data_IF_797144090284
#
_entry.id   IF_797144090284
#
_cell.length_a   1.000
_cell.length_b   1.000
_cell.length_c   1.000
_cell.angle_alpha   90.00
_cell.angle_beta   90.00
_cell.angle_gamma   90.00
#
_symmetry.space_group_name_H-M   'P 1'
#
loop_
_entity.id
_entity.type
_entity.pdbx_description
1 polymer ?
#
# COMPACT_ATOMS: atom_id res chain seq x y z
N UNK A 1 -16.24 -22.41 53.73
CA UNK A 1 -17.77 -22.29 54.79
C UNK A 1 -17.24 -21.13 55.09
N UNK A 2 -17.93 -20.20 54.80
CA UNK A 2 -18.38 -18.88 55.49
C UNK A 2 -18.80 -17.60 54.68
N UNK A 3 -20.31 -17.71 54.57
CA UNK A 3 -20.90 -16.76 53.77
C UNK A 3 -21.08 -15.09 54.40
N UNK A 4 -20.80 -14.09 53.97
CA UNK A 4 -20.89 -12.44 53.92
C UNK A 4 -21.43 -11.87 52.84
N UNK A 5 -22.59 -11.83 51.95
CA UNK A 5 -23.68 -10.95 52.03
C UNK A 5 -22.97 -9.70 52.60
N UNK A 6 -23.19 -8.40 51.60
CA UNK A 6 -24.25 -7.96 50.70
C UNK A 6 -24.03 -7.12 49.77
N UNK A 7 -24.93 -6.39 48.97
CA UNK A 7 -24.61 -5.65 47.83
C UNK A 7 -24.54 -4.06 48.12
N UNK A 8 -24.55 -3.46 47.44
CA UNK A 8 -24.36 -2.01 47.14
C UNK A 8 -24.99 -1.62 45.56
N UNK A 9 -26.68 -1.28 45.98
CA UNK A 9 -27.45 -0.70 44.87
C UNK A 9 -27.72 0.94 45.37
N UNK A 10 -27.68 1.53 44.60
CA UNK A 10 -28.77 3.17 44.72
C UNK A 10 -28.54 3.50 43.33
N UNK A 11 -29.72 3.70 42.81
CA UNK A 11 -30.99 4.64 42.20
C UNK A 11 -30.48 6.18 42.14
N UNK A 12 -30.59 7.02 41.58
CA UNK A 12 -31.62 6.96 40.28
C UNK A 12 -31.84 8.44 39.73
N UNK A 13 -32.32 8.66 38.89
CA UNK A 13 -33.00 9.83 38.32
C UNK A 13 -32.68 10.35 36.54
N UNK A 14 -34.13 10.23 36.22
CA UNK A 14 -34.77 11.67 35.75
C UNK A 14 -34.22 12.58 35.38
N UNK A 15 -34.98 13.51 34.37
CA UNK A 15 -35.82 13.36 33.65
C UNK A 15 -35.94 14.16 32.61
N UNK A 16 -36.83 14.47 31.46
CA UNK A 16 -37.38 15.56 30.84
C UNK A 16 -37.08 16.93 30.16
N UNK A 17 -36.91 17.30 29.54
CA UNK A 17 -38.08 17.11 28.07
C UNK A 17 -37.87 18.91 27.43
N UNK A 18 -38.61 18.86 26.24
CA UNK A 18 -38.42 20.00 25.75
C UNK A 18 -38.04 21.68 25.50
N UNK A 19 -37.73 21.89 24.54
CA UNK A 19 -38.34 23.09 23.54
C UNK A 19 -38.27 23.44 22.83
N UNK A 20 -38.96 23.11 21.38
CA UNK A 20 -39.06 24.04 20.01
C UNK A 20 -39.24 25.71 20.40
N UNK A 21 -38.07 26.24 19.48
CA UNK A 21 -38.84 27.45 18.96
C UNK A 21 -39.09 27.83 17.42
N UNK A 22 -40.01 27.89 16.89
CA UNK A 22 -40.13 28.31 15.44
C UNK A 22 -39.70 30.27 15.81
N UNK A 23 -39.02 30.60 14.08
CA UNK A 23 -39.48 32.01 13.47
C UNK A 23 -39.19 31.65 12.19
N UNK A 24 -39.93 32.42 11.96
CA UNK A 24 -40.85 32.46 10.14
C UNK A 24 -39.98 33.27 9.32
N UNK A 25 -39.91 33.20 7.97
CA UNK A 25 -40.59 34.35 7.02
C UNK A 25 -38.92 34.90 6.29
N UNK A 26 -38.52 35.47 5.40
CA UNK A 26 -38.67 35.42 4.00
C UNK A 26 -38.82 34.79 3.18
N UNK A 27 -39.79 34.53 1.84
CA UNK A 27 -39.41 34.40 0.55
C UNK A 27 -38.49 35.34 -0.13
N UNK A 28 -38.36 35.22 -0.80
CA UNK A 28 -37.24 35.90 -1.77
C UNK A 28 -36.94 35.84 -3.10
N UNK A 29 -37.91 35.69 -4.02
CA UNK A 29 -38.43 34.80 -5.56
C UNK A 29 -37.45 36.45 -6.45
N UNK A 30 -36.20 35.99 -6.67
CA UNK A 30 -35.33 37.02 -8.01
C UNK A 30 -35.02 36.21 -8.83
N UNK A 31 -34.69 36.42 -10.25
CA UNK A 31 -34.69 35.81 -11.22
C UNK A 31 -33.42 35.51 -11.99
N UNK A 32 -33.47 34.24 -12.18
CA UNK A 32 -32.61 33.44 -13.64
C UNK A 32 -32.00 34.66 -14.33
N UNK A 33 -31.02 35.20 -13.82
CA UNK A 33 -29.91 36.15 -15.07
C UNK A 33 -28.53 35.07 -15.36
N UNK A 34 -28.58 34.56 -16.99
CA UNK A 34 -27.91 33.92 -17.23
C UNK A 34 -26.24 34.43 -17.29
N UNK A 35 -25.69 34.66 -16.73
CA UNK A 35 -24.24 35.15 -17.02
C UNK A 35 -23.24 33.39 -17.51
N UNK A 36 -22.44 34.12 -18.61
CA UNK A 36 -21.60 33.13 -19.12
C UNK A 36 -20.51 32.37 -18.66
N UNK A 37 -21.10 31.03 -18.74
CA UNK A 37 -19.70 29.97 -18.39
C UNK A 37 -18.36 30.04 -19.19
N UNK A 38 -17.66 31.32 -18.37
CA UNK A 38 -16.37 30.82 -18.74
C UNK A 38 -15.45 29.82 -18.86
N UNK A 39 -15.68 29.02 -19.75
CA UNK A 39 -15.41 27.53 -20.00
C UNK A 39 -14.12 27.87 -20.07
N UNK A 40 -13.38 27.81 -18.85
CA UNK A 40 -12.09 27.31 -18.40
C UNK A 40 -11.89 26.30 -18.93
N UNK A 41 -11.77 25.96 -19.87
CA UNK A 41 -10.87 24.51 -20.38
C UNK A 41 -9.91 24.13 -19.80
N UNK A 42 -10.09 23.48 -18.57
CA UNK A 42 -8.92 22.53 -17.64
C UNK A 42 -8.50 21.65 -18.88
N UNK A 43 -7.22 22.14 -19.18
CA UNK A 43 -6.94 21.18 -20.23
C UNK A 43 -6.15 20.23 -19.47
N UNK A 44 -6.66 18.93 -19.49
CA UNK A 44 -6.55 17.18 -18.99
C UNK A 44 -4.95 17.42 -19.74
N UNK A 45 -4.27 16.96 -18.63
CA UNK A 45 -2.69 16.54 -18.89
C UNK A 45 -2.73 15.76 -19.63
N UNK A 46 -2.51 15.38 -21.22
CA UNK A 46 -2.22 14.53 -22.30
C UNK A 46 -1.34 13.56 -21.80
N UNK A 47 -1.39 12.10 -21.33
CA UNK A 47 -0.58 11.20 -21.68
C UNK A 47 0.06 10.93 -22.87
N UNK A 48 0.88 11.63 -22.97
CA UNK A 48 1.90 10.93 -24.24
C UNK A 48 2.56 9.62 -23.99
N UNK A 49 1.75 8.48 -24.70
CA UNK A 49 2.68 7.07 -24.66
C UNK A 49 3.91 8.01 -25.58
N UNK A 50 5.22 7.32 -24.93
CA UNK A 50 6.36 7.73 -25.97
C UNK A 50 6.43 6.29 -27.38
N UNK A 51 6.89 6.57 -28.07
CA UNK A 51 7.15 5.75 -29.44
C UNK A 51 7.85 4.35 -28.89
N UNK A 52 6.82 3.36 -29.16
CA UNK A 52 7.18 1.98 -28.99
C UNK A 52 8.54 1.45 -29.02
N UNK A 53 9.07 1.35 -27.89
CA UNK A 53 10.42 0.92 -27.79
C UNK A 53 10.75 -0.43 -28.54
N UNK A 54 11.66 -0.61 -29.33
CA UNK A 54 12.16 -2.18 -29.86
C UNK A 54 12.08 -3.02 -28.88
N UNK A 55 12.14 -4.60 -29.22
CA UNK A 55 12.07 -5.14 -28.43
C UNK A 55 13.43 -5.12 -27.32
N UNK A 56 14.66 -5.27 -28.24
CA UNK A 56 15.93 -5.51 -27.46
C UNK A 56 15.78 -4.05 -26.79
N UNK A 57 15.75 -2.53 -26.90
CA UNK A 57 15.37 -1.72 -26.11
C UNK A 57 14.72 -1.75 -24.68
N UNK A 58 13.61 -2.73 -24.83
CA UNK A 58 12.92 -2.91 -23.40
C UNK A 58 13.46 -4.05 -22.81
N UNK A 59 14.16 -4.88 -23.26
CA UNK A 59 15.14 -5.70 -22.48
C UNK A 59 16.35 -4.80 -21.87
N UNK A 60 16.73 -3.88 -22.68
CA UNK A 60 17.97 -3.31 -21.66
C UNK A 60 17.53 -2.82 -20.74
N UNK A 61 16.36 -1.95 -20.97
CA UNK A 61 15.73 -0.89 -19.91
C UNK A 61 15.58 -1.68 -18.54
N UNK A 62 14.62 -2.97 -18.82
CA UNK A 62 14.23 -3.87 -17.66
C UNK A 62 15.75 -4.06 -17.13
N UNK A 63 16.47 -4.54 -17.45
CA UNK A 63 17.77 -5.01 -17.00
C UNK A 63 18.68 -3.86 -16.07
N UNK A 64 17.96 -2.51 -16.23
CA UNK A 64 18.41 -0.95 -15.58
C UNK A 64 17.90 -1.32 -13.88
N UNK A 65 16.46 -2.19 -14.03
CA UNK A 65 15.90 -2.27 -12.84
C UNK A 65 16.44 -3.66 -11.67
N UNK A 66 17.96 -4.29 -12.59
CA UNK A 66 18.43 -5.32 -11.71
C UNK A 66 19.09 -4.97 -10.66
N UNK A 67 19.01 -5.22 -9.61
CA UNK A 67 19.53 -4.69 -7.96
C UNK A 67 18.24 -5.20 -6.69
N UNK A 68 18.62 -4.65 -5.83
CA UNK A 68 17.77 -4.69 -4.58
C UNK A 68 17.68 -3.63 -3.94
N UNK A 69 16.08 -3.57 -3.55
CA UNK A 69 15.49 -2.35 -3.74
C UNK A 69 14.72 -2.23 -1.89
N UNK A 70 14.77 -1.22 -0.89
CA UNK A 70 14.17 -1.54 0.29
C UNK A 70 13.84 -0.28 0.90
N UNK A 71 12.44 -0.79 1.25
CA UNK A 71 11.66 0.86 1.99
C UNK A 71 13.08 1.31 2.87
N UNK A 72 12.11 2.36 3.31
CA UNK A 72 12.83 2.69 4.70
C UNK A 72 11.92 2.32 5.88
N UNK A 73 12.58 2.32 7.23
CA UNK A 73 11.40 1.71 8.12
C UNK A 73 9.99 2.33 8.10
N UNK A 74 9.38 1.20 8.54
CA UNK A 74 7.90 1.66 8.13
C UNK A 74 7.13 1.59 9.56
N UNK A 75 6.08 2.50 10.29
CA UNK A 75 5.37 1.75 11.01
C UNK A 75 3.96 1.26 10.36
N UNK A 76 3.96 -0.14 11.45
CA UNK A 76 2.39 -0.59 11.05
C UNK A 76 1.56 -0.86 11.82
N UNK A 77 2.18 -0.45 13.15
CA UNK A 77 1.56 0.22 14.31
C UNK A 77 2.39 0.68 15.54
N UNK A 78 1.85 1.38 16.22
CA UNK A 78 2.65 1.77 17.55
C UNK A 78 4.01 0.55 17.61
N UNK A 79 3.95 -0.07 18.10
CA UNK A 79 5.16 -1.22 18.84
C UNK A 79 5.08 -2.13 17.41
N UNK A 80 5.30 -2.10 16.35
CA UNK A 80 5.15 -2.86 15.18
C UNK A 80 5.70 -2.06 13.84
N UNK A 81 7.02 -2.49 13.55
CA UNK A 81 7.72 -1.73 12.17
C UNK A 81 7.81 -2.65 11.38
N UNK A 82 8.11 -2.11 9.89
CA UNK A 82 8.44 -3.26 8.68
C UNK A 82 9.45 -2.51 8.04
N UNK A 83 10.12 -3.79 7.39
CA UNK A 83 11.03 -2.88 6.45
C UNK A 83 10.74 -4.45 5.11
N UNK A 84 10.11 -3.40 3.78
CA UNK A 84 9.60 -3.98 2.68
C UNK A 84 11.04 -4.32 1.30
N UNK A 85 11.57 -5.11 1.54
CA UNK A 85 12.48 -5.58 0.21
C UNK A 85 12.45 -6.44 -0.90
N UNK A 86 12.82 -5.73 -2.18
CA UNK A 86 12.47 -6.21 -3.38
C UNK A 86 14.05 -6.98 -3.78
N UNK A 87 14.24 -7.98 -4.65
CA UNK A 87 15.22 -8.28 -5.10
C UNK A 87 14.98 -8.49 -7.01
N UNK A 88 15.63 -7.49 -7.88
CA UNK A 88 14.98 -8.17 -9.00
C UNK A 88 15.83 -8.28 -10.29
N UNK A 89 15.57 -9.31 -10.62
CA UNK A 89 17.02 -10.42 -11.72
C UNK A 89 16.24 -10.70 -12.81
N UNK A 90 17.41 -10.46 -13.88
CA UNK A 90 17.17 -10.62 -14.85
C UNK A 90 16.35 -11.99 -15.31
N UNK A 91 15.82 -12.29 -16.24
CA UNK A 91 15.39 -13.67 -16.60
C UNK A 91 16.31 -13.66 -18.47
N UNK A 92 16.27 -15.35 -18.59
CA UNK A 92 16.56 -15.19 -19.87
C UNK A 92 15.67 -15.13 -21.50
N UNK A 93 14.39 -14.40 -20.62
CA UNK A 93 12.85 -14.15 -21.23
C UNK A 93 12.41 -12.61 -22.03
N UNK A 94 13.25 -12.16 -22.85
CA UNK A 94 12.51 -10.68 -22.90
C UNK A 94 12.68 -9.84 -21.93
N UNK A 95 11.47 -8.61 -21.75
CA UNK A 95 11.60 -8.03 -20.58
C UNK A 95 11.31 -7.99 -19.29
N UNK A 96 11.43 -9.17 -19.22
CA UNK A 96 10.82 -10.08 -18.02
C UNK A 96 12.60 -10.20 -16.89
N UNK A 97 11.90 -9.96 -15.41
CA UNK A 97 12.62 -9.80 -14.59
C UNK A 97 11.91 -11.00 -13.27
N UNK A 98 13.04 -11.51 -13.05
CA UNK A 98 12.43 -12.37 -11.52
C UNK A 98 12.44 -11.48 -10.44
N UNK A 99 11.07 -11.37 -9.37
CA UNK A 99 11.09 -10.52 -8.38
C UNK A 99 10.79 -11.21 -7.34
N UNK A 100 11.68 -11.13 -6.13
CA UNK A 100 11.54 -11.82 -4.90
C UNK A 100 11.16 -10.59 -3.74
N UNK A 101 10.27 -10.81 -3.26
CA UNK A 101 9.37 -10.22 -2.03
C UNK A 101 9.53 -10.75 -0.99
N UNK A 102 10.25 -9.91 0.01
CA UNK A 102 10.29 -10.01 1.67
C UNK A 102 10.10 -8.97 2.74
N UNK A 103 9.32 -9.15 3.91
CA UNK A 103 8.76 -8.40 4.40
C UNK A 103 9.50 -8.65 6.10
N UNK A 104 9.90 -7.77 6.53
CA UNK A 104 11.35 -8.15 7.40
C UNK A 104 10.26 -6.92 8.31
N UNK A 105 9.75 -7.47 9.89
CA UNK A 105 9.10 -7.40 11.17
C UNK A 105 10.04 -7.07 12.18
N UNK A 106 9.90 -5.38 12.94
CA UNK A 106 10.92 -5.19 14.11
C UNK A 106 9.38 -4.78 15.50
N UNK A 107 10.28 -4.86 16.20
CA UNK A 107 9.58 -4.34 17.17
C UNK A 107 10.00 -2.45 17.35
N UNK A 108 11.09 -1.98 16.93
CA UNK A 108 11.69 -0.78 16.95
C UNK A 108 11.43 0.13 16.28
N UNK A 109 11.39 1.02 16.22
CA UNK A 109 10.86 2.09 15.32
C UNK A 109 12.38 2.53 14.16
N UNK A 110 13.13 1.71 14.82
CA UNK A 110 14.62 2.64 13.48
C UNK A 110 14.77 1.31 12.99
N UNK A 111 14.38 -0.24 13.05
CA UNK A 111 13.97 -1.20 12.39
C UNK A 111 15.70 -1.86 12.71
N UNK A 112 16.12 -1.88 13.79
CA UNK A 112 17.32 -2.55 14.00
C UNK A 112 17.39 -4.01 14.25
N UNK A 113 18.07 -4.69 13.71
CA UNK A 113 18.60 -6.03 13.35
C UNK A 113 18.55 -6.37 14.85
N UNK A 114 18.52 -5.65 16.05
CA UNK A 114 18.37 -6.93 17.30
C UNK A 114 17.10 -6.32 17.53
N UNK A 115 16.40 -5.66 16.98
CA UNK A 115 14.59 -5.84 17.11
C UNK A 115 13.79 -6.57 16.57
N UNK A 116 14.39 -7.26 15.54
CA UNK A 116 14.10 -7.91 14.45
C UNK A 116 13.24 -8.99 14.93
N UNK A 117 11.86 -9.21 14.65
CA UNK A 117 10.99 -10.46 14.95
C UNK A 117 11.14 -11.29 13.95
N UNK A 118 10.77 -11.00 12.87
CA UNK A 118 10.66 -12.24 11.98
C UNK A 118 10.82 -11.94 10.22
N UNK A 119 11.31 -12.57 9.35
CA UNK A 119 11.63 -11.97 7.58
C UNK A 119 10.76 -13.19 7.25
N UNK A 120 9.40 -12.21 6.61
CA UNK A 120 8.30 -12.97 5.77
C UNK A 120 8.81 -13.59 4.43
N UNK A 121 9.05 -14.28 3.79
CA UNK A 121 9.56 -14.27 1.92
C UNK A 121 8.03 -14.82 1.35
N UNK A 122 7.81 -13.79 0.83
CA UNK A 122 6.65 -14.21 0.15
C UNK A 122 7.21 -15.09 -1.12
N UNK A 123 5.80 -15.56 -1.96
CA UNK A 123 5.88 -16.14 -2.78
C UNK A 123 6.42 -15.79 -4.34
N UNK A 124 7.44 -15.81 -5.54
CA UNK A 124 8.03 -15.21 -6.60
C UNK A 124 6.95 -14.74 -7.33
N UNK A 125 7.19 -13.52 -7.73
CA UNK A 125 6.63 -12.48 -8.85
C UNK A 125 7.65 -12.43 -9.70
N UNK A 126 6.92 -12.09 -11.63
CA UNK A 126 7.35 -11.76 -12.53
C UNK A 126 6.78 -10.71 -12.69
N UNK A 127 8.17 -9.55 -13.19
CA UNK A 127 7.66 -8.23 -13.42
C UNK A 127 8.20 -7.92 -15.15
N UNK A 128 7.14 -7.46 -16.07
CA UNK A 128 7.27 -7.11 -17.36
C UNK A 128 7.61 -5.53 -17.82
N UNK A 129 8.33 -5.15 -18.03
CA UNK A 129 8.27 -3.78 -18.59
C UNK A 129 7.96 -3.99 -19.95
N UNK A 130 6.94 -2.43 -20.38
CA UNK A 130 6.18 -2.87 -21.02
C UNK A 130 6.34 -1.45 -22.37
N UNK A 131 7.46 -0.69 -21.31
CA UNK A 131 7.25 0.44 -22.40
C UNK A 131 7.07 2.04 -21.11
N UNK A 132 7.31 2.81 -21.85
CA UNK A 132 7.20 4.62 -20.98
C UNK A 132 6.20 5.36 -21.23
N UNK A 133 5.78 5.99 -19.88
CA UNK A 133 4.82 7.39 -20.70
C UNK A 133 5.29 8.61 -19.81
N UNK A 134 4.97 9.68 -20.07
CA UNK A 134 5.14 10.80 -19.64
C UNK A 134 4.35 11.61 -18.67
N UNK A 135 4.35 11.95 -17.49
CA UNK A 135 3.27 11.85 -16.55
C UNK A 135 3.76 13.22 -15.31
N UNK A 136 3.01 14.15 -15.49
CA UNK A 136 3.45 15.75 -15.46
C UNK A 136 5.10 16.06 -15.28
N UNK A 137 5.62 16.04 -16.48
CA UNK A 137 6.60 15.88 -16.87
C UNK A 137 7.98 14.87 -16.44
N UNK A 138 7.42 14.08 -15.83
CA UNK A 138 8.36 13.32 -15.65
C UNK A 138 8.16 11.17 -16.56
N UNK A 139 9.40 11.09 -17.28
CA UNK A 139 9.05 9.76 -17.42
C UNK A 139 9.07 8.67 -16.48
N UNK A 140 8.26 7.89 -16.74
CA UNK A 140 7.78 6.67 -15.74
C UNK A 140 7.47 5.53 -16.73
N UNK A 141 7.57 4.41 -16.01
CA UNK A 141 7.89 2.85 -16.84
C UNK A 141 6.55 2.32 -16.28
N UNK A 142 5.93 1.61 -17.28
CA UNK A 142 4.85 1.06 -17.24
C UNK A 142 5.29 -0.59 -17.37
N UNK A 143 4.89 -1.10 -15.79
CA UNK A 143 5.00 -2.41 -15.51
C UNK A 143 3.85 -3.17 -15.22
N UNK A 144 4.02 -4.68 -15.85
CA UNK A 144 2.77 -5.48 -15.28
C UNK A 144 3.60 -6.03 -14.58
N UNK A 145 3.07 -6.88 -13.29
CA UNK A 145 3.92 -7.61 -12.37
C UNK A 145 2.28 -8.53 -11.79
N UNK A 146 3.43 -9.73 -12.13
CA UNK A 146 2.62 -11.27 -11.77
C UNK A 146 2.75 -11.68 -10.80
N UNK A 147 2.20 -11.79 -9.86
CA UNK A 147 2.32 -12.23 -8.40
C UNK A 147 1.95 -13.76 -8.29
N UNK A 148 2.58 -15.35 -8.51
CA UNK A 148 2.15 -16.43 -8.49
C UNK A 148 1.51 -17.06 -6.42
N UNK A 149 0.51 -17.42 -7.18
CA UNK A 149 0.34 -18.31 -5.22
C UNK A 149 1.14 -18.83 -4.93
N UNK A 150 0.98 -18.78 -3.51
CA UNK A 150 2.16 -20.09 -2.91
C UNK A 150 2.08 -20.09 -1.74
N UNK A 151 3.17 -20.61 -0.98
CA UNK A 151 3.52 -20.42 0.46
C UNK A 151 4.01 -19.23 1.02
N UNK A 152 3.67 -18.20 2.19
CA UNK A 152 4.39 -17.38 2.95
C UNK A 152 5.21 -18.40 3.56
N UNK A 153 6.61 -18.08 3.92
CA UNK A 153 7.56 -18.89 4.86
C UNK A 153 8.25 -17.48 5.73
N UNK A 154 8.32 -17.73 6.99
CA UNK A 154 8.98 -17.26 7.66
C UNK A 154 10.68 -17.43 7.98
N UNK A 155 11.35 -16.81 7.90
CA UNK A 155 12.85 -16.79 8.13
C UNK A 155 13.26 -16.01 8.98
N UNK A 156 14.27 -16.18 10.33
CA UNK A 156 15.16 -15.55 11.49
C UNK A 156 13.79 -15.27 12.25
N UNK A 157 12.50 -16.09 12.39
CA UNK A 157 11.77 -15.79 13.53
C UNK A 157 12.50 -15.77 14.92
N UNK A 158 12.23 -14.87 15.73
CA UNK A 158 12.79 -15.11 17.12
C UNK A 158 12.01 -15.79 18.12
N UNK A 159 12.45 -16.98 18.91
CA UNK A 159 12.03 -18.02 19.49
C UNK A 159 10.87 -17.13 20.82
N UNK A 160 9.61 -18.30 20.43
CA UNK A 160 8.74 -17.70 21.45
C UNK A 160 7.92 -16.64 20.80
N UNK A 161 8.43 -15.41 20.24
CA UNK A 161 7.73 -14.34 19.17
C UNK A 161 6.83 -14.79 18.13
N UNK A 162 7.27 -16.31 17.55
CA UNK A 162 6.49 -16.22 16.30
C UNK A 162 6.21 -18.01 16.52
N UNK A 163 4.93 -18.06 16.29
CA UNK A 163 4.52 -19.43 16.41
C UNK A 163 3.95 -19.68 14.98
N UNK A 164 4.13 -20.82 14.83
CA UNK A 164 3.58 -21.25 13.15
C UNK A 164 2.94 -22.34 13.00
N UNK A 165 1.67 -22.56 12.68
CA UNK A 165 0.72 -23.68 12.17
C UNK A 165 0.75 -23.81 10.88
N UNK A 166 0.04 -24.75 10.63
CA UNK A 166 -0.35 -25.60 9.19
C UNK A 166 -0.55 -24.14 7.93
N UNK A 167 -1.83 -23.24 8.52
CA UNK A 167 -2.59 -22.28 8.24
C UNK A 167 -2.14 -20.89 8.49
N UNK A 168 -1.07 -20.29 9.24
CA UNK A 168 -0.70 -19.24 9.63
C UNK A 168 0.59 -19.02 10.24
N UNK A 169 1.44 -18.18 10.18
CA UNK A 169 2.37 -17.58 11.27
C UNK A 169 1.72 -16.28 12.34
N UNK A 170 1.88 -16.40 13.19
CA UNK A 170 1.10 -15.35 14.11
C UNK A 170 2.89 -14.67 14.66
N UNK A 171 3.05 -13.68 14.83
CA UNK A 171 3.95 -12.96 15.37
C UNK A 171 3.31 -11.64 16.36
N UNK A 172 4.24 -12.08 17.62
CA UNK A 172 3.34 -11.53 18.99
C UNK A 172 4.90 -10.53 18.67
N UNK A 173 4.17 -8.89 19.28
CA UNK A 173 5.05 -7.86 19.78
C UNK A 173 4.44 -7.35 21.03
N UNK A 174 5.20 -7.03 22.02
CA UNK A 174 5.01 -6.58 23.12
C UNK A 174 3.90 -7.54 24.12
N UNK A 175 3.44 -7.28 25.09
CA UNK A 175 2.63 -7.30 26.21
C UNK A 175 1.60 -7.25 25.32
N UNK A 176 1.07 -6.37 24.26
CA UNK A 176 -0.73 -6.28 23.73
C UNK A 176 -1.01 -6.84 22.21
N UNK A 177 0.14 -7.23 21.61
CA UNK A 177 0.09 -7.61 20.11
C UNK A 177 0.18 -9.00 19.65
N UNK A 178 -1.09 -9.65 18.94
CA UNK A 178 -0.48 -10.93 17.92
C UNK A 178 -1.29 -9.91 16.60
N UNK A 179 -0.45 -10.57 14.88
CA UNK A 179 -0.08 -10.59 14.23
C UNK A 179 -0.50 -11.76 13.27
N UNK A 180 -1.78 -12.04 12.99
CA UNK A 180 -2.07 -13.57 12.53
C UNK A 180 -1.49 -13.12 11.05
N UNK A 181 -0.69 -14.01 10.21
CA UNK A 181 -0.69 -14.00 8.64
C UNK A 181 -0.84 -15.38 7.86
N UNK A 182 -1.73 -14.91 7.21
CA UNK A 182 -1.95 -16.31 6.55
C UNK A 182 -0.39 -16.82 6.17
N UNK A 183 -0.51 -18.17 5.55
CA UNK A 183 0.88 -19.25 5.35
C UNK A 183 0.61 -19.10 3.61
N UNK A 184 -0.58 -18.10 2.96
CA UNK A 184 -0.30 -18.64 0.99
C UNK A 184 -0.95 -17.32 1.12
N UNK A 185 -0.49 -17.15 0.01
CA UNK A 185 -1.28 -15.78 -1.16
C UNK A 185 -1.89 -16.44 -2.42
N UNK A 186 -3.13 -15.48 -2.63
CA UNK A 186 -3.72 -15.53 -4.10
C UNK A 186 -2.50 -15.33 -5.02
N UNK A 187 -2.87 -15.60 -6.45
CA UNK A 187 -2.76 -15.41 -7.68
C UNK A 187 -3.08 -13.69 -8.24
N UNK A 188 -2.07 -12.90 -8.00
CA UNK A 188 -2.27 -11.45 -8.30
C UNK A 188 -1.66 -11.07 -9.72
N UNK A 189 -2.56 -10.20 -10.72
CA UNK A 189 -1.86 -9.53 -11.56
C UNK A 189 -2.16 -7.84 -11.61
N UNK A 190 -1.15 -6.96 -11.03
CA UNK A 190 -1.36 -5.62 -11.35
C UNK A 190 -0.45 -4.75 -12.26
N UNK A 191 -0.87 -4.15 -12.85
CA UNK A 191 -0.28 -3.07 -13.67
C UNK A 191 -0.25 -1.75 -12.73
N UNK A 192 1.23 -1.26 -12.52
CA UNK A 192 1.90 -0.50 -12.34
C UNK A 192 2.88 0.36 -13.05
N UNK A 193 3.00 1.91 -12.47
CA UNK A 193 3.71 2.56 -12.42
C UNK A 193 4.86 2.69 -11.96
N UNK A 194 6.87 2.60 -12.59
CA UNK A 194 7.35 2.73 -11.76
C UNK A 194 8.48 3.87 -12.16
N UNK A 195 9.51 4.68 -11.58
CA UNK A 195 10.60 5.16 -11.70
C UNK A 195 11.97 4.72 -11.17
N UNK A 196 12.82 4.63 -11.50
CA UNK A 196 14.38 4.47 -11.35
C UNK A 196 15.10 5.96 -10.85
N UNK A 197 15.39 6.10 -9.39
CA UNK A 197 16.22 7.26 -9.56
C UNK A 197 17.40 6.87 -8.35
N UNK A 198 18.40 6.78 -8.54
CA UNK A 198 19.66 6.81 -7.49
C UNK A 198 19.60 5.30 -6.58
N UNK A 199 19.09 4.36 -7.44
CA UNK A 199 19.20 3.06 -7.07
C UNK A 199 17.89 2.91 -6.05
N UNK A 200 16.77 3.68 -6.32
CA UNK A 200 15.50 3.57 -5.52
C UNK A 200 14.34 3.53 -6.54
N UNK A 201 13.10 2.22 -6.28
CA UNK A 201 12.22 2.40 -6.69
C UNK A 201 10.74 3.03 -6.56
N UNK A 202 10.27 4.15 -7.10
CA UNK A 202 9.19 4.22 -6.74
C UNK A 202 8.15 4.21 -7.82
N UNK A 203 6.96 4.10 -6.73
CA UNK A 203 5.70 3.73 -7.35
C UNK A 203 4.39 4.39 -7.47
N UNK A 204 3.77 4.35 -8.57
CA UNK A 204 2.36 5.15 -8.79
C UNK A 204 1.39 4.42 -7.78
N UNK A 205 0.86 5.36 -7.38
CA UNK A 205 -0.95 4.72 -6.30
C UNK A 205 -1.54 4.12 -7.74
N UNK A 206 -2.38 2.61 -6.70
CA UNK A 206 -3.50 2.12 -7.30
C UNK A 206 -4.71 2.91 -7.52
N UNK A 207 -4.50 4.04 -7.07
CA UNK A 207 -5.97 5.46 -7.29
C UNK A 207 -7.28 5.10 -8.51
N UNK A 208 -8.14 5.16 -8.50
CA UNK A 208 -9.51 4.71 -9.90
C UNK A 208 -8.50 5.13 -10.87
N UNK A 209 -7.90 4.50 -12.09
CA UNK A 209 -7.40 5.24 -13.08
C UNK A 209 -8.93 6.48 -13.88
N UNK A 210 -7.70 7.63 -13.81
CA UNK A 210 -7.62 8.57 -14.64
C UNK A 210 -9.11 8.49 -15.55
N UNK A 211 -9.81 9.23 -15.96
CA UNK A 211 -10.20 8.69 -17.54
C UNK A 211 -9.29 8.37 -18.33
N UNK A 212 -8.04 8.63 -18.43
CA UNK A 212 -7.08 8.13 -19.19
C UNK A 212 -6.40 6.74 -19.35
N UNK A 213 -6.55 6.40 -17.86
CA UNK A 213 -6.01 5.22 -17.68
C UNK A 213 -5.04 5.00 -16.60
N UNK A 214 -4.56 6.13 -15.92
CA UNK A 214 -3.39 6.11 -15.08
C UNK A 214 -3.47 6.81 -13.88
N UNK A 215 -2.73 6.77 -12.82
CA UNK A 215 -2.91 7.47 -11.59
C UNK A 215 -2.20 8.99 -11.62
N UNK A 216 -3.15 9.82 -10.94
CA UNK A 216 -2.80 11.16 -10.35
C UNK A 216 -1.62 11.50 -9.87
N UNK A 217 -0.90 10.57 -9.26
CA UNK A 217 0.28 11.27 -8.65
C UNK A 217 1.00 9.86 -8.63
N UNK A 218 2.60 9.95 -9.10
CA UNK A 218 3.47 9.21 -8.66
C UNK A 218 4.02 9.27 -7.19
N UNK A 219 3.36 8.48 -6.41
CA UNK A 219 3.86 8.43 -5.18
C UNK A 219 5.05 8.51 -4.41
N UNK A 220 6.08 9.42 -4.48
CA UNK A 220 7.30 9.19 -4.15
C UNK A 220 7.69 9.02 -2.77
N UNK A 221 6.19 8.52 -2.25
CA UNK A 221 6.09 8.36 -0.36
C UNK A 221 5.19 6.78 -0.47
N UNK A 222 4.83 6.37 -1.54
CA UNK A 222 4.00 5.13 -1.57
C UNK A 222 4.75 3.84 -1.73
N UNK A 223 4.93 3.62 0.09
CA UNK A 223 4.56 2.41 0.61
C UNK A 223 3.10 2.96 1.46
N UNK A 224 2.82 4.16 1.79
CA UNK A 224 1.96 4.30 2.71
C UNK A 224 0.87 5.03 2.51
N UNK A 225 -0.42 3.96 3.61
CA UNK A 225 -1.81 4.16 3.07
C UNK A 225 -2.18 3.14 1.97
N UNK A 226 -2.15 2.11 2.36
CA UNK A 226 -3.99 1.53 2.34
C UNK A 226 -4.12 0.31 3.52
N UNK A 227 -4.95 1.08 4.85
CA UNK A 227 -5.85 0.06 5.43
C UNK A 227 -4.85 -1.03 6.61
#
# INVERSE_FOLDING_TARGET
>A
MNHRKKPFSLLAASATLACAALLPVHAQTAPLAAAPAAAASAAAPRLSMLPAASPAALVAHASAYKGRFASTCQSLDANLHFIDSMELTPTAVGPVLDARYRKALYTAANCSEASRLVTLNLPKASWTFNGQASVSGKTVDLVTVVGKAGPITAAIAQPGKVEETADKIVVRYGEAGELPIAKSMDDANDKALRLLEDGRLYQGNDAPLSASGYPAALNLDSFYTKQ
#
